data_IF_501801820570
#
_entry.id   IF_501801820570
#
_cell.length_a   1.000
_cell.length_b   1.000
_cell.length_c   1.000
_cell.angle_alpha   90.00
_cell.angle_beta   90.00
_cell.angle_gamma   90.00
#
_symmetry.space_group_name_H-M   'P 1'
#
loop_
_entity.id
_entity.type
_entity.pdbx_description
1 polymer ?
#
# COMPACT_ATOMS: atom_id res chain seq x y z
N UNK A 1 45.20 41.32 -16.28
CA UNK A 1 44.37 40.60 -14.43
C UNK A 1 43.47 41.27 -13.99
N UNK A 2 42.84 41.14 -13.73
CA UNK A 2 41.93 41.05 -12.35
C UNK A 2 40.91 40.14 -12.67
N UNK A 3 40.21 39.51 -12.10
CA UNK A 3 39.38 38.33 -11.82
C UNK A 3 38.31 39.10 -10.85
N UNK A 4 36.55 39.25 -10.98
CA UNK A 4 36.06 39.79 -9.62
C UNK A 4 36.07 39.21 -8.63
N UNK A 5 35.75 39.49 -7.45
CA UNK A 5 36.18 39.06 -6.11
C UNK A 5 35.07 38.34 -6.15
N UNK A 6 35.19 36.79 -5.38
CA UNK A 6 34.89 35.67 -4.92
C UNK A 6 33.71 35.59 -4.41
N UNK A 7 32.43 35.28 -4.52
CA UNK A 7 31.42 35.59 -3.58
C UNK A 7 31.59 34.32 -2.21
N UNK A 8 31.76 34.49 -1.45
CA UNK A 8 31.78 33.72 0.02
C UNK A 8 30.39 32.86 -0.16
N UNK A 9 30.56 31.31 -0.21
CA UNK A 9 29.39 30.46 -0.41
C UNK A 9 28.71 30.06 1.34
N UNK A 10 27.85 31.06 1.60
CA UNK A 10 27.33 30.60 3.18
C UNK A 10 26.70 29.12 3.13
N UNK A 11 26.92 28.05 3.85
CA UNK A 11 26.16 27.04 4.26
C UNK A 11 24.73 26.64 4.21
N UNK A 12 24.16 26.27 4.00
CA UNK A 12 22.24 25.77 4.11
C UNK A 12 22.13 26.21 5.45
N UNK A 13 23.04 25.45 6.27
CA UNK A 13 22.51 25.34 7.87
C UNK A 13 21.91 26.43 8.33
N UNK A 14 23.17 27.64 8.49
CA UNK A 14 22.95 29.12 8.83
C UNK A 14 21.86 29.90 8.50
N UNK A 15 20.82 29.58 7.71
CA UNK A 15 19.93 30.48 7.77
C UNK A 15 18.62 30.66 8.41
N UNK A 16 18.53 30.20 9.58
CA UNK A 16 17.53 30.64 10.38
C UNK A 16 17.56 31.11 11.51
N UNK A 17 17.31 32.28 11.24
CA UNK A 17 16.30 33.21 12.37
C UNK A 17 16.13 34.74 11.97
N UNK A 18 14.67 35.05 12.40
CA UNK A 18 13.51 35.86 12.84
C UNK A 18 13.00 37.16 11.38
N UNK A 19 11.76 36.72 12.01
CA UNK A 19 11.06 38.07 11.11
C UNK A 19 9.91 37.09 10.06
N UNK A 20 8.59 37.04 10.43
CA UNK A 20 8.02 37.67 11.31
C UNK A 20 6.98 38.51 10.72
N UNK A 21 5.75 38.08 9.80
CA UNK A 21 4.98 38.47 9.64
C UNK A 21 3.45 37.42 9.52
N UNK A 22 2.63 36.99 9.93
CA UNK A 22 1.48 36.69 10.05
C UNK A 22 0.55 36.40 8.59
N UNK A 23 0.78 35.66 8.19
CA UNK A 23 -0.51 35.28 6.99
C UNK A 23 -1.33 33.85 7.29
N UNK A 24 -2.47 34.43 7.20
CA UNK A 24 -3.28 33.18 7.69
C UNK A 24 -3.83 31.64 6.91
N UNK A 25 -3.53 30.70 7.67
CA UNK A 25 -3.85 29.75 6.65
C UNK A 25 -5.67 29.19 7.07
N UNK A 26 -6.16 29.30 5.70
CA UNK A 26 -7.69 29.14 5.90
C UNK A 26 -7.96 27.77 6.74
N UNK A 27 -8.60 27.67 8.02
CA UNK A 27 -9.04 26.80 8.69
C UNK A 27 -10.09 26.10 7.76
N UNK A 28 -10.06 25.02 7.32
CA UNK A 28 -11.88 24.41 7.00
C UNK A 28 -12.13 23.92 7.89
N UNK A 29 -13.36 24.28 8.49
CA UNK A 29 -14.01 23.79 9.97
C UNK A 29 -14.04 22.56 10.36
N UNK A 30 -13.10 22.30 11.38
CA UNK A 30 -13.60 21.03 12.24
C UNK A 30 -14.99 21.36 12.62
N UNK A 31 -15.78 20.31 11.81
CA UNK A 31 -17.00 19.52 12.23
C UNK A 31 -17.45 18.46 12.12
N UNK A 32 -16.76 17.32 12.93
CA UNK A 32 -17.46 15.89 13.41
C UNK A 32 -17.03 15.34 14.91
N UNK A 33 -18.20 15.03 15.65
CA UNK A 33 -18.16 14.86 16.64
C UNK A 33 -17.76 14.12 17.65
N UNK A 34 -16.84 14.22 19.28
CA UNK A 34 -16.48 13.50 19.72
C UNK A 34 -17.56 12.17 20.54
N UNK A 35 -17.27 10.82 19.69
CA UNK A 35 -17.67 9.76 20.68
C UNK A 35 -16.82 8.61 20.04
N UNK A 36 -16.32 8.56 21.18
CA UNK A 36 -15.75 6.84 20.86
C UNK A 36 -16.74 5.89 20.99
N UNK A 37 -16.72 5.22 20.07
CA UNK A 37 -17.45 4.05 20.22
C UNK A 37 -16.46 2.95 19.10
N UNK A 38 -16.21 1.87 20.32
CA UNK A 38 -15.99 0.74 19.81
C UNK A 38 -16.92 0.10 18.62
N UNK A 39 -15.71 -0.58 17.60
CA UNK A 39 -16.63 -0.91 16.28
C UNK A 39 -17.21 -2.18 16.35
N UNK A 40 -18.80 -2.44 16.15
CA UNK A 40 -19.35 -3.72 16.58
C UNK A 40 -18.79 -4.31 15.49
N UNK A 41 -18.80 -5.76 16.16
CA UNK A 41 -18.66 -6.55 14.71
C UNK A 41 -20.25 -6.87 14.43
N UNK A 42 -20.45 -6.60 12.96
CA UNK A 42 -21.48 -6.70 11.89
C UNK A 42 -20.81 -7.69 10.92
N UNK A 43 -21.08 -9.32 11.44
CA UNK A 43 -20.95 -9.80 10.02
C UNK A 43 -22.31 -9.82 9.78
N UNK A 44 -22.24 -8.98 8.07
CA UNK A 44 -23.24 -9.19 7.08
C UNK A 44 -23.18 -10.32 6.12
N UNK A 45 -23.92 -10.74 5.56
CA UNK A 45 -24.07 -11.54 4.80
C UNK A 45 -23.37 -11.89 3.60
N UNK A 46 -23.02 -13.05 3.26
CA UNK A 46 -22.67 -14.31 2.56
C UNK A 46 -23.71 -13.77 1.34
N UNK A 47 -23.47 -12.81 0.07
CA UNK A 47 -23.96 -13.17 -1.05
C UNK A 47 -23.20 -13.89 -2.08
N UNK A 48 -23.78 -14.08 -3.10
CA UNK A 48 -23.60 -15.54 -4.25
C UNK A 48 -22.51 -15.14 -4.96
N UNK A 49 -21.61 -15.93 -4.30
CA UNK A 49 -19.84 -15.94 -4.98
C UNK A 49 -20.46 -16.43 -6.69
N UNK A 50 -20.45 -15.64 -7.73
CA UNK A 50 -20.03 -16.16 -9.31
C UNK A 50 -19.44 -16.93 -9.73
N UNK A 51 -19.41 -18.38 -9.58
CA UNK A 51 -18.35 -19.04 -10.05
C UNK A 51 -17.84 -19.16 -11.28
N UNK A 52 -16.93 -18.40 -11.20
CA UNK A 52 -16.05 -18.44 -12.54
C UNK A 52 -14.23 -18.85 -11.96
N UNK A 53 -14.27 -20.46 -12.13
CA UNK A 53 -13.09 -20.97 -12.85
C UNK A 53 -11.51 -20.58 -11.88
N UNK A 54 -11.45 -20.37 -10.59
CA UNK A 54 -10.21 -20.35 -10.03
C UNK A 54 -9.77 -21.45 -9.93
N UNK A 55 -8.30 -21.23 -10.47
CA UNK A 55 -7.26 -22.92 -10.20
C UNK A 55 -7.38 -22.39 -9.03
N UNK A 56 -8.03 -24.49 -8.90
CA UNK A 56 -7.99 -24.73 -7.62
C UNK A 56 -6.19 -24.80 -6.87
N UNK A 57 -5.33 -24.74 -7.56
CA UNK A 57 -3.71 -24.46 -7.52
C UNK A 57 -3.34 -23.62 -7.22
N UNK A 58 -4.24 -22.09 -7.39
CA UNK A 58 -3.73 -21.06 -6.81
C UNK A 58 -2.36 -20.73 -7.83
N UNK A 59 -1.93 -19.33 -7.39
CA UNK A 59 -0.86 -18.64 -8.27
C UNK A 59 0.81 -18.64 -7.79
N UNK A 60 1.40 -18.59 -8.44
CA UNK A 60 3.22 -18.56 -7.76
C UNK A 60 3.17 -17.07 -7.62
N UNK A 61 4.17 -16.54 -6.52
CA UNK A 61 4.34 -14.98 -6.71
C UNK A 61 5.45 -14.71 -8.05
N UNK A 62 6.24 -15.64 -8.33
CA UNK A 62 6.65 -15.51 -10.19
C UNK A 62 5.47 -14.73 -11.11
N UNK A 63 4.61 -16.21 -10.72
CA UNK A 63 3.26 -15.52 -12.16
C UNK A 63 3.00 -14.22 -11.71
N UNK A 64 2.67 -13.93 -10.77
CA UNK A 64 1.65 -12.88 -10.24
C UNK A 64 2.87 -11.54 -10.87
N UNK A 65 4.25 -11.71 -10.21
CA UNK A 65 5.03 -10.63 -10.69
C UNK A 65 5.12 -10.42 -12.09
N UNK A 66 5.00 -11.27 -13.25
CA UNK A 66 5.06 -11.55 -14.55
C UNK A 66 4.12 -10.92 -15.23
N UNK A 67 2.62 -11.03 -14.49
CA UNK A 67 1.62 -10.41 -14.91
C UNK A 67 1.35 -9.34 -14.87
N UNK A 68 1.47 -9.15 -13.54
CA UNK A 68 1.26 -7.54 -12.89
C UNK A 68 2.37 -6.92 -12.58
N UNK A 69 3.44 -6.59 -13.06
CA UNK A 69 4.59 -5.90 -12.67
C UNK A 69 4.42 -5.15 -11.03
N UNK A 70 5.25 -5.42 -10.37
CA UNK A 70 5.48 -4.77 -8.58
C UNK A 70 7.01 -5.38 -8.56
N UNK A 71 7.59 -3.77 -7.80
CA UNK A 71 9.01 -3.99 -7.52
C UNK A 71 9.04 -4.43 -6.27
N UNK A 72 7.80 -5.25 -5.21
CA UNK A 72 8.36 -5.65 -4.51
C UNK A 72 7.10 -7.19 -3.66
N UNK A 73 7.01 -7.37 -2.92
CA UNK A 73 5.72 -8.56 -2.22
C UNK A 73 5.17 -7.75 -1.19
N UNK A 74 5.62 -6.52 -0.55
CA UNK A 74 4.74 -5.89 0.27
C UNK A 74 2.90 -5.77 -0.30
N UNK A 75 1.94 -5.33 0.96
CA UNK A 75 0.70 -5.33 0.89
C UNK A 75 0.44 -4.34 0.29
N UNK A 76 1.23 -3.19 -0.40
CA UNK A 76 0.46 -2.37 -1.56
C UNK A 76 1.70 -2.14 -2.18
N UNK A 77 1.59 -2.60 -3.20
CA UNK A 77 2.73 -2.51 -4.33
C UNK A 77 2.79 -2.03 -5.32
N UNK A 78 4.00 -0.60 -5.41
CA UNK A 78 4.13 0.06 -6.34
C UNK A 78 4.48 -0.44 -7.65
N UNK A 79 3.78 0.34 -9.14
CA UNK A 79 3.97 0.04 -10.42
C UNK A 79 5.79 -0.29 -10.16
N UNK A 80 6.31 -1.45 -10.89
CA UNK A 80 7.64 -1.38 -11.18
C UNK A 80 7.47 0.07 -13.23
N UNK A 81 8.09 0.59 -13.44
CA UNK A 81 8.50 0.71 -15.08
C UNK A 81 8.47 -0.22 -15.44
N UNK A 82 7.66 0.10 -17.00
CA UNK A 82 8.09 -1.22 -17.80
C UNK A 82 9.63 -0.91 -18.31
N UNK A 83 10.02 -2.32 -18.27
CA UNK A 83 12.02 -2.25 -18.67
C UNK A 83 11.44 -1.91 -20.01
N UNK A 84 12.20 -0.81 -21.15
CA UNK A 84 12.26 -0.68 -22.32
C UNK A 84 12.52 -1.80 -22.75
N UNK A 85 11.78 -2.26 -23.73
CA UNK A 85 12.25 -3.62 -24.64
C UNK A 85 12.60 -3.86 -25.51
N UNK A 86 13.79 -4.68 -25.34
CA UNK A 86 15.02 -5.03 -26.59
C UNK A 86 14.28 -5.47 -27.29
N UNK A 87 14.70 -6.36 -28.79
CA UNK A 87 13.45 -7.10 -29.57
C UNK A 87 13.59 -8.76 -29.16
N UNK A 88 14.19 -8.99 -27.83
CA UNK A 88 14.36 -10.22 -27.45
C UNK A 88 13.25 -10.24 -26.29
N UNK A 89 12.80 -8.85 -26.07
CA UNK A 89 11.89 -8.84 -24.59
C UNK A 89 10.86 -8.43 -24.93
N UNK A 90 9.63 -8.16 -24.81
CA UNK A 90 8.32 -7.69 -25.62
C UNK A 90 8.18 -6.67 -24.78
N UNK A 91 7.50 -5.87 -24.52
CA UNK A 91 6.96 -4.90 -22.70
C UNK A 91 6.99 -5.74 -22.08
N UNK A 92 7.67 -5.28 -20.91
CA UNK A 92 7.29 -6.26 -19.29
C UNK A 92 5.67 -5.90 -19.07
N UNK A 93 4.75 -6.10 -19.42
CA UNK A 93 3.21 -5.68 -19.61
C UNK A 93 2.75 -5.11 -18.17
N UNK A 94 2.22 -4.53 -17.38
CA UNK A 94 2.10 -3.96 -16.05
C UNK A 94 0.38 -4.66 -16.30
N UNK A 95 -0.09 -4.25 -14.98
CA UNK A 95 -1.21 -4.71 -15.11
C UNK A 95 -1.78 -3.49 -15.79
N UNK A 96 -2.89 -4.67 -17.20
CA UNK A 96 -3.44 -4.66 -18.02
C UNK A 96 -4.59 -3.29 -18.20
N UNK A 97 -5.33 -3.29 -17.02
CA UNK A 97 -5.81 -2.54 -16.28
C UNK A 97 -5.36 -0.74 -15.77
N UNK A 98 -4.19 -0.85 -15.86
CA UNK A 98 -3.64 0.63 -15.18
C UNK A 98 -2.68 1.02 -16.04
N UNK A 99 -2.96 0.45 -17.41
CA UNK A 99 -1.46 1.29 -18.77
C UNK A 99 -1.89 3.18 -18.81
N UNK A 100 -0.70 3.34 -18.98
CA UNK A 100 -1.08 5.33 -19.58
C UNK A 100 -1.10 5.90 -18.02
N UNK A 101 -0.83 5.17 -17.19
CA UNK A 101 -1.04 6.54 -16.04
C UNK A 101 0.41 6.58 -15.00
N UNK A 102 1.18 7.43 -14.71
CA UNK A 102 2.15 7.68 -13.86
C UNK A 102 2.36 6.45 -13.02
N UNK A 103 3.06 5.47 -13.87
CA UNK A 103 3.79 4.71 -13.11
C UNK A 103 4.07 4.46 -11.26
N UNK A 104 5.12 5.68 -10.91
CA UNK A 104 5.98 6.06 -10.09
C UNK A 104 4.45 6.02 -8.70
N UNK A 105 3.84 7.05 -9.25
CA UNK A 105 2.61 7.24 -8.38
C UNK A 105 1.43 6.27 -8.12
N UNK A 106 2.04 4.96 -8.36
CA UNK A 106 0.51 3.76 -8.91
C UNK A 106 0.76 2.10 -8.33
N UNK A 107 -0.64 2.32 -7.50
CA UNK A 107 -0.55 0.61 -6.68
C UNK A 107 -0.56 -0.40 -7.86
N UNK A 108 -0.35 -1.02 -8.29
CA UNK A 108 -0.68 -2.05 -9.57
C UNK A 108 -1.48 -3.30 -8.55
N UNK A 109 -1.23 -3.61 -7.24
CA UNK A 109 -1.38 -5.00 -7.04
C UNK A 109 -1.67 -4.95 -5.31
N UNK A 110 -2.72 -5.51 -4.60
CA UNK A 110 -2.35 -5.65 -3.28
C UNK A 110 -1.86 -7.16 -2.76
N UNK A 111 -0.88 -7.35 -2.20
CA UNK A 111 -0.18 -8.61 -1.75
C UNK A 111 -0.45 -9.00 -0.19
N UNK A 112 -1.60 -9.91 -0.16
CA UNK A 112 -1.96 -10.08 1.73
C UNK A 112 -1.32 -11.40 1.62
N UNK A 113 -0.19 -11.31 2.84
CA UNK A 113 0.25 -11.93 3.13
C UNK A 113 -0.70 -13.17 4.41
N UNK A 114 -0.27 -14.66 4.25
CA UNK A 114 -1.26 -14.87 5.57
C UNK A 114 -0.45 -14.65 6.76
N UNK A 115 -1.34 -14.07 7.64
CA UNK A 115 -0.91 -14.13 9.30
C UNK A 115 -0.41 -13.06 9.37
N UNK A 116 0.10 -12.15 8.45
CA UNK A 116 0.56 -10.29 7.99
C UNK A 116 -0.75 -9.28 8.67
N UNK A 117 -1.95 -9.53 8.88
CA UNK A 117 -2.72 -9.01 9.32
C UNK A 117 -3.91 -9.44 10.07
N UNK A 118 -4.58 -8.74 10.70
CA UNK A 118 -5.63 -9.06 11.93
C UNK A 118 -7.07 -9.17 10.97
N UNK A 119 -7.35 -8.43 10.10
CA UNK A 119 -9.01 -8.30 9.36
C UNK A 119 -8.38 -8.69 7.92
N UNK A 120 -7.77 -9.15 7.23
CA UNK A 120 -7.61 -9.06 5.64
C UNK A 120 -9.15 -9.95 5.03
N UNK A 121 -9.42 -9.29 3.82
CA UNK A 121 -9.08 -8.43 3.59
C UNK A 121 -9.71 -6.56 3.44
N UNK A 122 -10.16 -6.37 4.63
CA UNK A 122 -11.04 -5.25 4.52
C UNK A 122 -10.18 -4.39 5.44
N UNK A 123 -9.37 -4.53 6.03
CA UNK A 123 -8.09 -3.61 6.77
C UNK A 123 -6.55 -4.52 6.75
N UNK A 124 -6.18 -3.47 6.07
CA UNK A 124 -4.66 -3.72 5.97
C UNK A 124 -3.54 -3.16 6.39
N UNK A 125 -2.67 -3.38 6.78
CA UNK A 125 -1.41 -2.56 7.78
C UNK A 125 -0.26 -2.35 7.04
N UNK A 126 0.09 -1.55 6.78
CA UNK A 126 1.65 -1.29 5.61
C UNK A 126 2.43 -0.06 6.53
N UNK A 127 3.95 -0.15 6.19
CA UNK A 127 4.99 0.19 6.35
C UNK A 127 5.60 1.09 5.06
N UNK A 128 4.57 0.19 4.02
CA UNK A 128 5.01 0.55 2.44
C UNK A 128 4.09 1.30 1.60
N UNK A 129 4.59 2.00 1.05
CA UNK A 129 3.52 2.90 -0.35
C UNK A 129 2.30 2.94 0.55
N UNK A 130 2.71 3.69 1.64
CA UNK A 130 1.28 4.34 2.03
C UNK A 130 1.34 5.72 1.45
N UNK A 131 2.44 6.03 1.28
CA UNK A 131 2.20 7.42 0.51
C UNK A 131 2.18 7.28 -0.88
N UNK A 132 1.67 6.81 -1.82
CA UNK A 132 0.97 6.40 -2.49
C UNK A 132 -0.91 6.24 -2.44
N UNK A 133 -1.43 5.74 -0.81
CA UNK A 133 -2.74 5.85 -0.68
C UNK A 133 -3.53 6.87 -1.24
N UNK A 134 -3.15 8.46 -1.36
CA UNK A 134 -3.91 9.23 -1.64
C UNK A 134 -4.04 9.46 -3.38
N UNK A 135 -3.13 9.29 -4.20
CA UNK A 135 -3.03 8.90 -5.70
C UNK A 135 -3.56 7.77 -6.18
N UNK A 136 -3.93 6.73 -5.40
CA UNK A 136 -4.87 5.18 -5.71
C UNK A 136 -6.19 5.39 -4.66
N UNK A 137 -6.86 6.39 -4.20
CA UNK A 137 -8.26 6.26 -3.48
C UNK A 137 -9.06 5.98 -5.01
N UNK A 138 -9.91 4.97 -4.63
CA UNK A 138 -11.07 4.88 -5.56
C UNK A 138 -10.37 4.42 -6.76
N UNK A 139 -9.62 3.16 -6.53
CA UNK A 139 -8.85 2.89 -8.04
C UNK A 139 -9.04 0.92 -7.53
N UNK A 140 -9.19 0.67 -8.95
CA UNK A 140 -9.91 -0.62 -8.87
C UNK A 140 -8.17 -1.36 -8.51
N UNK A 141 -7.59 -2.06 -7.48
CA UNK A 141 -6.49 -2.20 -7.52
C UNK A 141 -7.03 -4.14 -6.98
N UNK A 142 -6.58 -5.21 -7.80
CA UNK A 142 -6.57 -6.53 -8.09
C UNK A 142 -5.68 -7.01 -6.38
N UNK A 143 -6.41 -7.92 -5.50
CA UNK A 143 -5.63 -8.26 -4.57
C UNK A 143 -5.77 -9.63 -4.69
N UNK A 144 -4.49 -9.92 -4.33
CA UNK A 144 -4.20 -11.55 -3.76
C UNK A 144 -3.78 -11.86 -2.98
N UNK A 145 -4.57 -12.88 -1.79
CA UNK A 145 -4.27 -13.45 -0.72
C UNK A 145 -3.36 -14.58 -0.48
N UNK A 146 -2.56 -15.04 0.27
CA UNK A 146 -1.38 -16.04 0.05
C UNK A 146 -2.50 -17.27 0.90
N UNK A 147 -2.40 -18.49 0.33
CA UNK A 147 -3.22 -19.81 1.01
C UNK A 147 -1.60 -20.29 2.20
N UNK A 148 -2.21 -21.20 2.80
CA UNK A 148 -1.86 -22.07 3.65
C UNK A 148 -0.36 -22.77 2.81
N UNK A 149 -0.56 -22.87 1.36
CA UNK A 149 0.13 -23.45 0.34
C UNK A 149 1.38 -22.90 -0.02
N UNK A 150 1.44 -21.62 0.53
CA UNK A 150 2.47 -20.30 0.04
C UNK A 150 2.12 -20.00 -1.23
N UNK A 151 0.84 -20.41 -1.79
CA UNK A 151 -0.02 -19.95 -3.17
C UNK A 151 -0.63 -18.73 -3.22
N UNK A 152 -1.05 -18.14 -4.02
CA UNK A 152 -1.85 -17.06 -4.37
C UNK A 152 -3.10 -17.23 -4.34
N UNK A 153 -4.45 -16.29 -4.11
CA UNK A 153 -5.77 -16.58 -4.74
C UNK A 153 -6.03 -15.16 -5.31
N UNK A 154 -6.57 -14.96 -5.83
CA UNK A 154 -7.17 -13.48 -6.47
C UNK A 154 -8.45 -13.62 -5.70
N UNK A 155 -8.52 -12.04 -5.18
CA UNK A 155 -9.89 -12.34 -4.40
C UNK A 155 -10.88 -10.99 -4.87
N UNK A 156 -10.63 -10.98 -6.04
CA UNK A 156 -11.12 -9.50 -6.92
C UNK A 156 -10.44 -7.97 -6.79
N UNK A 157 -10.95 -7.12 -7.53
CA UNK A 157 -10.29 -5.41 -7.08
C UNK A 157 -11.17 -4.93 -6.13
N UNK A 158 -10.16 -4.30 -5.30
CA UNK A 158 -10.44 -3.15 -4.06
C UNK A 158 -10.19 -1.86 -4.06
N UNK A 159 -11.07 -1.12 -3.47
CA UNK A 159 -10.69 0.56 -3.47
C UNK A 159 -10.09 0.34 -1.92
N UNK A 160 -9.17 1.56 -2.04
CA UNK A 160 -8.87 1.87 -0.59
C UNK A 160 -9.96 2.98 -0.68
N UNK A 161 -10.46 2.89 1.00
CA UNK A 161 -11.70 4.06 0.99
C UNK A 161 -11.09 4.96 2.29
N UNK A 162 -10.14 4.47 3.23
CA UNK A 162 -10.14 5.51 4.26
C UNK A 162 -8.54 4.82 4.94
N UNK A 163 -7.68 5.70 5.05
CA UNK A 163 -6.49 5.10 5.84
C UNK A 163 -6.43 6.02 6.84
N UNK A 164 -5.20 5.66 8.31
CA UNK A 164 -4.98 6.65 9.40
C UNK A 164 -3.12 6.24 9.10
N UNK A 165 -2.61 7.13 9.62
CA UNK A 165 -1.50 6.66 9.82
C UNK A 165 -1.00 6.77 11.58
N UNK A 166 -0.11 5.83 11.91
CA UNK A 166 0.20 5.85 13.17
C UNK A 166 2.26 5.47 13.51
N UNK A 167 2.59 6.37 14.15
CA UNK A 167 3.84 6.96 14.48
C UNK A 167 4.16 6.00 15.18
N UNK A 168 5.66 5.19 14.49
CA UNK A 168 6.70 4.03 15.11
C UNK A 168 6.28 4.10 16.87
N UNK A 169 6.34 3.20 17.48
CA UNK A 169 6.25 2.93 18.68
C UNK A 169 5.09 2.92 19.39
N UNK A 170 4.04 3.48 18.63
CA UNK A 170 2.96 3.94 19.57
C UNK A 170 2.22 2.46 19.92
N UNK A 171 0.87 3.10 20.78
CA UNK A 171 0.12 1.41 21.07
C UNK A 171 -0.27 0.97 20.24
N UNK A 172 -1.26 1.74 19.39
CA UNK A 172 -1.72 1.37 18.23
C UNK A 172 -1.03 0.23 17.63
N UNK A 173 0.62 0.81 16.88
CA UNK A 173 1.67 -0.13 16.33
C UNK A 173 1.88 -1.24 17.18
N UNK A 174 2.32 -1.25 18.18
CA UNK A 174 2.85 -2.19 19.12
C UNK A 174 1.52 -3.28 19.16
N UNK A 175 -0.01 -3.00 19.72
CA UNK A 175 -0.72 -4.06 19.62
C UNK A 175 -1.12 -4.81 18.40
N UNK A 176 -0.99 -4.09 17.57
CA UNK A 176 -1.33 -4.64 15.81
C UNK A 176 -0.07 -5.57 15.59
N UNK A 177 1.31 -5.37 15.99
CA UNK A 177 2.55 -6.08 15.65
C UNK A 177 2.17 -7.71 15.97
N UNK A 178 1.84 -7.18 17.61
CA UNK A 178 2.02 -8.36 18.99
C UNK A 178 0.80 -9.59 18.48
N UNK A 179 -0.67 -8.58 18.31
CA UNK A 179 -1.29 -9.26 17.79
C UNK A 179 -1.44 -10.38 16.22
N UNK A 180 -0.57 -10.13 15.18
CA UNK A 180 -0.32 -10.66 14.41
C UNK A 180 0.16 -12.03 14.02
N UNK A 181 -0.38 -13.00 13.29
CA UNK A 181 0.14 -14.65 13.23
C UNK A 181 1.66 -14.47 12.71
N UNK A 182 2.11 -13.43 12.03
CA UNK A 182 3.42 -13.28 11.79
C UNK A 182 4.77 -12.88 12.63
N UNK A 183 3.90 -12.39 14.08
CA UNK A 183 5.04 -12.08 15.02
C UNK A 183 5.21 -13.37 16.21
N UNK A 184 4.37 -14.46 15.78
CA UNK A 184 4.20 -15.26 16.68
C UNK A 184 5.84 -16.75 15.69
N UNK A 185 6.50 -15.88 14.49
CA UNK A 185 7.59 -16.66 13.86
C UNK A 185 9.00 -15.72 14.67
N UNK A 186 9.77 -16.65 14.88
CA UNK A 186 11.40 -16.24 15.17
C UNK A 186 11.64 -15.25 14.58
N UNK A 187 12.18 -13.34 14.97
CA UNK A 187 12.75 -12.52 14.29
C UNK A 187 13.94 -11.93 14.98
N UNK A 188 14.65 -11.49 14.39
CA UNK A 188 15.84 -10.62 14.76
C UNK A 188 15.73 -9.85 15.37
N UNK A 189 16.37 -8.95 16.19
CA UNK A 189 16.04 -8.09 17.36
C UNK A 189 16.33 -6.87 16.52
N UNK A 190 16.68 -6.54 15.41
CA UNK A 190 16.79 -5.51 14.09
C UNK A 190 15.59 -5.70 13.68
N UNK A 191 14.72 -6.26 13.20
CA UNK A 191 13.41 -7.09 12.61
C UNK A 191 12.43 -6.39 13.39
N UNK A 192 12.51 -6.97 14.47
CA UNK A 192 11.66 -5.67 15.26
C UNK A 192 11.20 -4.80 16.07
N UNK A 193 12.88 -4.21 15.89
CA UNK A 193 13.07 -2.92 15.98
C UNK A 193 13.00 -1.87 14.98
N UNK A 194 12.96 -2.33 13.84
CA UNK A 194 11.98 -1.96 12.45
C UNK A 194 10.92 -1.88 12.40
N UNK A 195 10.53 -3.10 13.01
CA UNK A 195 8.52 -3.31 12.69
C UNK A 195 8.09 -2.44 14.03
N UNK A 196 9.13 -2.46 14.97
CA UNK A 196 8.38 -1.29 16.22
C UNK A 196 8.38 -0.01 15.85
N UNK A 197 9.23 0.23 14.97
CA UNK A 197 9.96 2.02 14.72
C UNK A 197 9.57 2.49 13.87
N UNK A 198 9.14 1.95 12.52
CA UNK A 198 8.49 2.50 11.58
C UNK A 198 7.02 2.84 11.71
N UNK A 199 6.52 4.07 11.39
CA UNK A 199 5.27 4.22 10.95
C UNK A 199 4.96 3.16 9.91
N UNK A 200 3.68 3.16 10.28
CA UNK A 200 2.56 2.53 9.88
C UNK A 200 0.96 3.05 9.38
N UNK A 201 0.64 2.35 8.57
CA UNK A 201 -0.71 3.08 7.79
C UNK A 201 -1.75 2.24 8.18
N UNK A 202 -2.60 1.79 9.33
CA UNK A 202 -3.76 1.12 8.81
C UNK A 202 -4.97 1.69 8.03
N UNK A 203 -5.10 0.77 6.81
CA UNK A 203 -5.75 1.25 5.23
C UNK A 203 -6.83 -0.04 5.27
N UNK A 204 -8.13 0.67 5.15
CA UNK A 204 -9.33 0.15 5.10
C UNK A 204 -9.81 -0.14 3.39
N UNK A 205 -10.26 -0.84 3.14
CA UNK A 205 -10.40 -1.24 1.46
C UNK A 205 -12.05 -2.18 1.35
N UNK A 206 -12.16 -1.63 0.29
CA UNK A 206 -13.20 -2.52 0.30
C UNK A 206 -13.25 -3.23 -1.11
N UNK A 207 -14.40 -4.02 -1.46
CA UNK A 207 -14.50 -4.70 -2.49
C UNK A 207 -14.98 -3.72 -3.58
N UNK A 208 -14.95 -3.59 -4.91
CA UNK A 208 -15.07 -2.37 -5.83
C UNK A 208 -16.56 -3.38 -6.00
N UNK A 209 -17.84 -2.34 -6.09
CA UNK A 209 -18.63 -2.99 -7.04
C UNK A 209 -18.47 -3.07 -8.03
N UNK A 210 -17.92 -2.30 -9.26
CA UNK A 210 -17.39 -2.87 -9.89
C UNK A 210 -16.17 -3.87 -10.38
N UNK A 211 -16.60 -5.21 -10.92
CA UNK A 211 -15.34 -6.00 -11.30
C UNK A 211 -14.86 -6.66 -12.60
N UNK A 212 -15.66 -5.84 -13.53
CA UNK A 212 -15.73 -5.93 -15.05
C UNK A 212 -14.34 -6.07 -15.44
N UNK A 213 -13.34 -5.80 -15.15
CA UNK A 213 -11.58 -5.71 -15.57
C UNK A 213 -11.29 -7.56 -15.00
N UNK A 214 -12.45 -7.97 -14.39
CA UNK A 214 -11.57 -9.43 -14.24
C UNK A 214 -10.49 -9.71 -13.93
N UNK A 215 -10.09 -10.75 -13.65
CA UNK A 215 -9.08 -11.32 -12.78
C UNK A 215 -7.69 -11.10 -14.10
N UNK A 216 -6.92 -10.49 -13.56
CA UNK A 216 -5.69 -10.24 -14.55
C UNK A 216 -4.88 -11.29 -14.91
N UNK A 217 -5.07 -12.47 -14.07
CA UNK A 217 -4.23 -13.62 -13.98
C UNK A 217 -4.90 -14.78 -15.16
N UNK A 218 -6.12 -13.90 -15.99
CA UNK A 218 -6.76 -15.12 -16.93
C UNK A 218 -6.77 -14.55 -18.15
N UNK A 219 -6.31 -13.19 -18.48
CA UNK A 219 -6.38 -12.60 -19.73
C UNK A 219 -4.59 -12.56 -20.23
#
# INVERSE_FOLDING_TARGET
>A
MDSPPKQKYIPPHLRNRASGTAIAQEQAPNVFPAAFNRCPFTAINSMPFSRSGYRRDGYTETSIRNRVLGGTTHTFVRCALPLPGSADHPELWVDPSVAGLPWDETICRIMVHLEGHLSPPEELWTRHGFDLLASNQNRRIPVFMQMRSKKWEYKGRYEVVGWTVHNGGSEEVRSFIMQRGESKKPKSAEAWATALGEDWACVQVRLSDDQSLGNPMDS
#
